data_IF_977752379782
#
_entry.id   IF_977752379782
#
_cell.length_a   1.000
_cell.length_b   1.000
_cell.length_c   1.000
_cell.angle_alpha   90.00
_cell.angle_beta   90.00
_cell.angle_gamma   90.00
#
_symmetry.space_group_name_H-M   'P 1'
#
loop_
_entity.id
_entity.type
_entity.pdbx_description
1 polymer ?
#
# COMPACT_ATOMS: atom_id res chain seq x y z
N UNK A 1 10.32 33.12 18.63
CA UNK A 1 9.00 33.39 17.66
C UNK A 1 7.56 32.39 17.27
N UNK A 2 6.40 32.37 17.39
CA UNK A 2 5.41 31.98 16.61
C UNK A 2 5.75 31.71 15.44
N UNK A 3 5.87 30.60 15.15
CA UNK A 3 5.60 30.79 13.63
C UNK A 3 4.48 30.74 13.23
N UNK A 4 3.90 31.35 12.49
CA UNK A 4 2.26 31.43 12.08
C UNK A 4 2.08 30.95 10.96
N UNK A 5 1.59 29.70 11.40
CA UNK A 5 0.71 28.94 10.15
C UNK A 5 -0.63 29.28 9.60
N UNK A 6 -0.32 28.85 8.09
CA UNK A 6 -1.09 29.74 7.37
C UNK A 6 -2.50 29.06 6.82
N UNK A 7 -3.65 29.57 7.29
CA UNK A 7 -4.51 29.09 6.73
C UNK A 7 -5.17 29.21 5.59
N UNK A 8 -5.64 28.31 4.87
CA UNK A 8 -5.74 27.73 3.83
C UNK A 8 -6.84 26.43 3.21
N UNK A 9 -7.42 26.44 2.30
CA UNK A 9 -7.93 25.24 1.65
C UNK A 9 -6.74 23.94 1.11
N UNK A 10 -7.08 22.99 0.96
CA UNK A 10 -6.21 21.91 0.35
C UNK A 10 -6.13 22.31 -1.21
N UNK A 11 -7.15 22.98 -1.90
CA UNK A 11 -7.10 23.65 -3.44
C UNK A 11 -5.97 24.42 -3.92
N UNK A 12 -5.75 25.11 -2.82
CA UNK A 12 -4.16 26.14 -3.40
C UNK A 12 -3.54 25.21 -2.79
N UNK A 13 -3.57 23.63 -2.63
CA UNK A 13 -1.82 23.81 -2.19
C UNK A 13 -1.64 22.07 -2.75
N UNK A 14 -2.59 21.61 -3.41
CA UNK A 14 -2.63 20.63 -5.26
C UNK A 14 -3.48 20.51 -6.10
N UNK A 15 -2.97 20.00 -7.20
CA UNK A 15 -3.85 20.39 -8.59
C UNK A 15 -3.83 18.62 -8.68
N UNK A 16 -5.63 18.09 -8.77
CA UNK A 16 -6.10 16.93 -9.03
C UNK A 16 -5.47 16.23 -10.81
N UNK A 17 -5.09 15.26 -10.84
CA UNK A 17 -5.36 14.36 -12.08
C UNK A 17 -6.23 13.15 -11.98
N UNK A 18 -6.71 13.18 -12.56
CA UNK A 18 -7.44 11.55 -13.35
C UNK A 18 -6.79 10.66 -14.00
N UNK A 19 -6.69 9.98 -13.04
CA UNK A 19 -6.43 8.56 -13.77
C UNK A 19 -7.55 8.08 -15.14
N UNK A 20 -6.97 6.92 -15.64
CA UNK A 20 -7.59 5.81 -16.70
C UNK A 20 -7.34 4.81 -17.12
N UNK A 21 -8.31 3.78 -17.71
CA UNK A 21 -8.22 2.36 -17.98
C UNK A 21 -8.14 2.54 -19.16
N UNK A 22 -6.92 1.76 -19.76
CA UNK A 22 -6.75 1.46 -21.10
C UNK A 22 -8.24 0.10 -21.51
N UNK A 23 -8.02 0.53 -22.84
CA UNK A 23 -9.07 -0.35 -23.35
C UNK A 23 -8.77 -1.84 -22.89
N UNK A 24 -9.92 -2.82 -22.17
CA UNK A 24 -9.57 -4.40 -21.54
C UNK A 24 -9.62 -5.12 -23.10
N UNK A 25 -9.96 -4.50 -24.16
CA UNK A 25 -10.58 -5.48 -25.42
C UNK A 25 -9.30 -5.41 -25.95
N UNK A 26 -8.26 -4.45 -26.35
CA UNK A 26 -7.12 -4.48 -26.56
C UNK A 26 -5.95 -5.06 -25.74
N UNK A 27 -5.51 -6.21 -26.12
CA UNK A 27 -4.56 -6.80 -25.13
C UNK A 27 -3.24 -5.97 -25.52
N UNK A 28 -2.90 -5.35 -26.89
CA UNK A 28 -1.39 -4.78 -26.72
C UNK A 28 -1.22 -3.92 -25.64
N UNK A 29 -2.03 -3.33 -25.24
CA UNK A 29 -2.46 -2.24 -23.93
C UNK A 29 -1.73 -2.43 -22.68
N UNK A 30 -1.88 -4.20 -22.79
CA UNK A 30 -1.31 -4.93 -20.68
C UNK A 30 -0.38 -5.96 -20.89
N UNK A 31 0.40 -5.78 -20.09
CA UNK A 31 1.05 -7.19 -20.00
C UNK A 31 2.74 -6.44 -20.14
N UNK A 32 3.20 -4.93 -20.19
CA UNK A 32 4.04 -4.51 -20.36
C UNK A 32 4.93 -4.18 -18.89
N UNK A 33 5.91 -3.25 -19.09
CA UNK A 33 6.50 -2.76 -18.04
C UNK A 33 6.16 -1.68 -16.70
N UNK A 34 5.15 -0.53 -17.45
CA UNK A 34 4.87 0.16 -16.56
C UNK A 34 3.56 0.08 -15.30
N UNK A 35 3.78 -0.19 -13.99
CA UNK A 35 2.96 -0.82 -13.41
C UNK A 35 1.44 0.09 -13.67
N UNK A 36 0.18 -0.18 -13.42
CA UNK A 36 -1.27 -0.01 -13.35
C UNK A 36 -1.75 0.12 -12.46
N UNK A 37 -1.98 1.38 -11.39
CA UNK A 37 -2.58 0.75 -9.69
C UNK A 37 -4.01 0.95 -9.78
N UNK A 38 -4.56 0.07 -9.30
CA UNK A 38 -6.14 0.09 -9.01
C UNK A 38 -6.43 0.30 -7.47
N UNK A 39 -7.70 0.10 -7.31
CA UNK A 39 -7.88 -0.12 -5.42
C UNK A 39 -7.57 -1.38 -4.93
N UNK A 40 -7.50 -2.29 -5.77
CA UNK A 40 -6.89 -3.48 -5.23
C UNK A 40 -5.43 -3.52 -4.67
N UNK A 41 -4.67 -2.89 -5.28
CA UNK A 41 -3.15 -2.23 -4.87
C UNK A 41 -2.98 -2.14 -3.99
N UNK A 42 -3.60 -0.98 -3.23
CA UNK A 42 -3.75 -0.34 -1.98
C UNK A 42 -3.28 -0.98 -0.69
N UNK A 43 -2.06 -1.93 -0.49
CA UNK A 43 -2.14 -2.93 0.38
C UNK A 43 -0.86 -2.65 1.31
N UNK A 44 -0.46 -1.74 0.76
CA UNK A 44 0.77 -0.52 2.14
C UNK A 44 0.66 0.22 1.58
N UNK A 45 0.81 1.56 2.42
CA UNK A 45 1.07 3.05 2.19
C UNK A 45 1.75 3.36 0.96
N UNK A 46 3.38 2.81 0.45
CA UNK A 46 3.66 2.38 -0.55
C UNK A 46 3.67 1.53 -1.55
N UNK A 47 3.59 2.25 -2.91
CA UNK A 47 3.65 1.00 -3.77
C UNK A 47 4.72 1.43 -4.89
N UNK A 48 5.45 0.37 -5.10
CA UNK A 48 6.92 -0.04 -5.47
C UNK A 48 6.34 -0.90 -6.91
N UNK A 49 5.11 -1.56 -6.82
CA UNK A 49 5.24 -1.99 -7.84
C UNK A 49 3.32 -2.57 -8.00
N UNK A 50 2.63 -3.34 -8.92
CA UNK A 50 1.84 -3.59 -8.96
C UNK A 50 1.00 -5.21 -9.68
N UNK A 51 -0.05 -5.67 -9.87
CA UNK A 51 -0.35 -7.06 -10.49
C UNK A 51 -0.21 -6.77 -11.76
N UNK A 52 -1.30 -5.53 -12.14
CA UNK A 52 -1.66 -5.23 -13.81
C UNK A 52 0.01 -3.99 -14.24
N UNK A 53 0.13 -4.50 -15.42
CA UNK A 53 1.20 -3.22 -16.13
C UNK A 53 0.41 -3.18 -17.03
N UNK A 54 0.71 -2.07 -17.63
CA UNK A 54 0.58 -1.97 -18.88
C UNK A 54 1.48 -1.21 -19.82
N UNK A 55 1.29 -1.04 -21.18
CA UNK A 55 2.45 -0.69 -22.30
C UNK A 55 2.53 0.95 -22.51
N UNK A 56 4.16 0.67 -23.60
CA UNK A 56 3.99 2.58 -24.13
C UNK A 56 3.00 2.98 -24.92
N UNK A 57 2.26 1.66 -25.60
CA UNK A 57 1.52 1.84 -26.49
C UNK A 57 -0.07 2.75 -26.02
N UNK A 58 -0.12 1.76 -24.22
CA UNK A 58 -1.09 2.68 -23.63
C UNK A 58 -0.97 3.62 -23.40
N UNK A 59 0.21 4.39 -23.26
CA UNK A 59 0.39 5.42 -23.09
C UNK A 59 0.45 6.56 -23.78
N UNK A 60 0.91 6.16 -24.84
CA UNK A 60 0.55 6.91 -26.12
C UNK A 60 -0.58 7.39 -27.02
N UNK A 61 -1.78 6.25 -26.73
CA UNK A 61 -3.26 6.21 -26.37
C UNK A 61 -4.15 6.85 -25.12
N UNK A 62 -3.09 7.78 -24.22
CA UNK A 62 -4.16 8.57 -23.58
C UNK A 62 -3.92 7.98 -22.07
N UNK A 63 -3.28 6.77 -21.89
CA UNK A 63 -3.05 6.36 -20.48
C UNK A 63 -2.04 7.46 -19.29
N UNK A 64 -2.52 8.21 -18.39
CA UNK A 64 -1.49 8.99 -17.04
C UNK A 64 -0.88 8.52 -16.66
N UNK A 65 0.94 9.19 -16.95
CA UNK A 65 1.71 8.77 -15.78
C UNK A 65 1.62 9.43 -14.85
N UNK A 66 2.29 9.21 -13.78
CA UNK A 66 3.08 9.98 -12.72
C UNK A 66 4.17 9.63 -12.17
N UNK A 67 5.20 10.37 -11.21
CA UNK A 67 6.38 10.36 -11.04
C UNK A 67 6.12 9.78 -9.79
N UNK A 68 7.41 8.99 -9.12
CA UNK A 68 7.40 8.78 -7.71
C UNK A 68 7.63 9.62 -6.97
N UNK A 69 6.57 9.46 -5.30
CA UNK A 69 6.53 10.76 -4.62
C UNK A 69 5.00 10.85 -4.98
N UNK A 70 4.64 10.75 -6.54
CA UNK A 70 2.70 10.97 -6.18
C UNK A 70 1.92 10.03 -5.34
N UNK A 71 0.99 11.05 -4.59
CA UNK A 71 -0.10 10.44 -3.43
C UNK A 71 -0.83 10.30 -4.76
N UNK A 72 -1.62 8.92 -4.71
CA UNK A 72 -2.97 8.64 -5.26
C UNK A 72 -3.78 8.59 -4.43
N UNK A 73 -4.89 8.72 -4.18
CA UNK A 73 -6.65 8.87 -3.48
C UNK A 73 -7.29 8.45 -3.75
N UNK A 74 -8.08 7.28 -3.58
CA UNK A 74 -9.57 6.69 -4.23
C UNK A 74 -10.47 7.27 -3.61
N UNK A 75 -11.05 7.73 -4.77
CA UNK A 75 -12.01 8.94 -4.49
C UNK A 75 -13.63 8.43 -4.54
N UNK A 76 -13.46 6.75 -4.77
CA UNK A 76 -14.74 5.71 -5.47
C UNK A 76 -14.17 4.56 -4.64
N UNK A 77 -15.16 3.87 -4.49
CA UNK A 77 -14.81 2.50 -4.08
C UNK A 77 -15.43 1.84 -2.44
N UNK A 78 -15.63 0.68 -2.41
CA UNK A 78 -16.26 0.40 -1.47
C UNK A 78 -15.37 0.34 0.32
N UNK A 79 -13.72 0.00 -0.27
CA UNK A 79 -13.19 0.88 0.84
C UNK A 79 -12.99 2.15 1.58
N UNK A 80 -13.81 3.01 0.52
CA UNK A 80 -13.82 4.24 1.55
C UNK A 80 -14.98 4.16 2.37
N UNK A 81 -15.78 2.86 2.42
CA UNK A 81 -16.79 2.96 3.94
C UNK A 81 -15.93 2.56 5.27
N UNK A 82 -14.76 2.19 5.08
CA UNK A 82 -14.07 1.22 6.37
C UNK A 82 -12.83 2.54 6.59
N UNK A 83 -12.19 2.85 5.60
CA UNK A 83 -10.73 3.72 5.41
C UNK A 83 -10.60 4.97 4.50
N UNK A 84 -10.04 5.67 4.31
CA UNK A 84 -9.86 6.44 3.16
C UNK A 84 -8.21 6.04 2.71
N UNK A 85 -8.51 5.53 1.67
CA UNK A 85 -7.97 4.48 0.52
C UNK A 85 -6.66 5.46 0.05
N UNK A 86 -5.43 5.66 0.48
CA UNK A 86 -4.37 6.95 -0.21
C UNK A 86 -3.19 5.97 -0.15
N UNK A 87 -2.26 5.86 -0.94
CA UNK A 87 -1.19 5.52 -1.11
C UNK A 87 0.04 6.93 -1.61
N UNK A 88 0.93 6.16 -1.58
CA UNK A 88 2.68 7.10 -2.27
C UNK A 88 3.26 6.20 -3.16
N UNK A 89 3.00 6.53 -4.41
CA UNK A 89 3.43 5.77 -5.68
C UNK A 89 5.25 6.01 -5.26
N UNK A 90 5.61 4.75 -5.77
CA UNK A 90 7.43 4.76 -5.37
C UNK A 90 8.14 4.70 -6.69
N UNK A 91 7.53 4.55 -8.01
CA UNK A 91 8.14 3.85 -9.28
C UNK A 91 7.24 4.88 -10.25
N UNK A 92 7.28 5.44 -11.41
CA UNK A 92 6.85 6.05 -12.34
C UNK A 92 5.20 4.95 -12.80
N UNK A 93 4.08 5.07 -12.84
CA UNK A 93 3.24 4.25 -13.02
C UNK A 93 2.12 5.12 -13.42
N UNK A 94 1.03 4.38 -14.24
CA UNK A 94 -0.23 5.04 -14.35
C UNK A 94 -1.57 4.23 -13.37
N UNK A 95 -2.84 4.78 -13.29
CA UNK A 95 -3.47 4.37 -12.48
C UNK A 95 -4.89 4.47 -12.82
N UNK A 96 -6.54 3.73 -12.26
CA UNK A 96 -7.07 3.66 -12.72
C UNK A 96 -8.30 5.14 -12.47
N UNK A 97 -9.78 5.06 -13.29
CA UNK A 97 -10.12 6.84 -13.38
C UNK A 97 -10.66 6.86 -11.81
N UNK A 98 -11.07 5.86 -11.05
CA UNK A 98 -11.37 5.55 -9.81
C UNK A 98 -10.39 6.57 -8.61
N UNK A 99 -9.14 6.66 -8.97
CA UNK A 99 -8.13 7.35 -8.70
C UNK A 99 -7.94 8.83 -8.77
N UNK A 100 -7.79 9.78 -7.55
CA UNK A 100 -7.06 11.18 -8.26
C UNK A 100 -5.41 10.80 -7.73
N UNK A 101 -4.39 11.20 -8.60
CA UNK A 101 -3.11 11.61 -8.10
C UNK A 101 -3.31 13.36 -7.75
N UNK A 102 -2.48 13.50 -6.69
CA UNK A 102 -2.39 14.96 -6.01
C UNK A 102 -1.22 15.06 -5.65
N UNK A 103 -0.92 16.17 -6.88
CA UNK A 103 0.21 17.53 -7.52
C UNK A 103 0.17 18.19 -6.53
N UNK A 104 1.19 18.42 -5.71
CA UNK A 104 1.54 19.65 -4.98
C UNK A 104 2.08 20.82 -5.56
N UNK A 105 1.28 21.31 -4.50
CA UNK A 105 2.44 23.13 -5.31
C UNK A 105 3.58 23.61 -4.12
N UNK A 106 4.03 24.77 -4.78
CA UNK A 106 5.26 25.30 -3.51
C UNK A 106 4.80 25.36 -2.16
N UNK A 107 3.37 25.51 -2.12
CA UNK A 107 3.33 25.83 -0.49
C UNK A 107 3.41 24.00 0.31
N UNK A 108 2.69 23.30 -0.14
CA UNK A 108 3.14 21.87 0.58
C UNK A 108 3.81 20.93 -0.16
N UNK A 109 4.58 19.99 0.96
CA UNK A 109 5.78 18.69 0.50
C UNK A 109 5.10 17.65 0.55
N UNK A 110 4.73 16.96 -0.51
CA UNK A 110 4.00 15.57 -0.88
C UNK A 110 4.32 14.56 0.49
N UNK A 111 5.35 14.26 1.31
CA UNK A 111 5.15 14.02 2.44
C UNK A 111 4.73 14.11 3.82
N UNK A 112 4.20 15.65 3.74
CA UNK A 112 3.55 16.18 4.61
C UNK A 112 2.02 16.06 4.68
N UNK A 113 1.84 16.55 3.17
CA UNK A 113 0.26 16.02 2.56
C UNK A 113 -0.17 14.51 2.72
N UNK A 114 0.67 13.80 2.64
CA UNK A 114 0.25 11.98 2.84
C UNK A 114 -0.09 12.36 4.48
N UNK A 115 0.78 12.57 5.30
CA UNK A 115 0.24 12.60 6.70
C UNK A 115 -0.53 13.68 7.12
N UNK A 116 -1.04 14.23 6.15
CA UNK A 116 -2.02 15.43 6.90
C UNK A 116 -3.18 14.55 6.29
N UNK A 117 -3.07 13.93 5.21
CA UNK A 117 -4.47 13.54 4.82
C UNK A 117 -4.31 12.32 5.79
N UNK A 118 -4.19 11.43 5.79
CA UNK A 118 -4.09 10.48 7.10
C UNK A 118 -4.78 10.97 8.46
N UNK A 119 -3.95 11.38 8.74
CA UNK A 119 -4.81 12.38 10.51
C UNK A 119 -5.69 13.02 10.22
N UNK A 120 -6.20 13.56 8.67
CA UNK A 120 -7.99 13.93 8.48
C UNK A 120 -8.55 12.98 7.66
N UNK A 121 -8.39 11.86 7.85
CA UNK A 121 -8.93 10.67 7.28
C UNK A 121 -10.55 10.46 7.49
N UNK A 122 -10.95 10.64 8.77
CA UNK A 122 -11.86 10.72 9.80
C UNK A 122 -12.56 11.67 9.70
N UNK A 123 -12.36 12.85 8.87
CA UNK A 123 -13.11 14.10 9.39
C UNK A 123 -13.55 14.03 7.26
N UNK A 124 -12.35 13.42 6.03
CA UNK A 124 -13.01 13.19 5.06
C UNK A 124 -13.68 12.08 4.60
N UNK A 125 -13.52 11.29 5.42
CA UNK A 125 -14.55 9.47 4.98
C UNK A 125 -16.31 10.32 5.73
N UNK A 126 -16.45 11.26 6.84
CA UNK A 126 -17.60 12.00 7.10
C UNK A 126 -18.20 12.79 5.64
N UNK A 127 -17.61 13.16 4.95
CA UNK A 127 -17.70 14.10 3.41
C UNK A 127 -18.38 13.17 2.33
N UNK A 128 -17.92 11.50 2.63
CA UNK A 128 -18.42 10.62 1.89
C UNK A 128 -20.35 10.41 1.53
N UNK A 129 -20.45 10.66 -0.05
CA UNK A 129 -21.81 10.36 0.02
C UNK A 129 -22.00 9.15 -0.15
N UNK A 130 -23.29 8.61 -0.23
CA UNK A 130 -23.39 6.90 -0.86
C UNK A 130 -23.51 7.49 -2.33
N UNK A 131 -22.81 6.21 -3.03
CA UNK A 131 -22.40 5.99 -4.84
C UNK A 131 -23.90 4.76 -5.03
N UNK A 132 -24.27 4.29 -5.85
CA UNK A 132 -24.97 3.17 -6.50
C UNK A 132 -24.24 1.94 -5.61
N UNK A 133 -25.39 0.84 -5.23
CA UNK A 133 -24.52 -0.64 -4.77
C UNK A 133 -23.42 -0.43 -3.42
N UNK A 134 -23.94 0.61 -2.68
CA UNK A 134 -23.07 0.28 -1.30
C UNK A 134 -22.17 1.17 -1.28
N UNK A 135 -21.36 1.41 -2.42
CA UNK A 135 -20.23 2.02 -2.90
C UNK A 135 -19.89 3.28 -1.99
N UNK A 136 -19.20 4.10 -1.62
CA UNK A 136 -18.95 5.59 -1.32
C UNK A 136 -18.31 6.39 -2.25
N UNK A 137 -18.36 7.67 -2.05
CA UNK A 137 -17.83 8.41 -3.31
C UNK A 137 -17.71 10.39 -2.52
N UNK A 138 -16.29 10.17 -2.49
CA UNK A 138 -15.54 11.41 -1.70
C UNK A 138 -15.70 11.97 -3.32
N UNK A 139 -16.60 13.15 -3.06
CA UNK A 139 -16.37 14.31 -4.03
C UNK A 139 -15.67 15.55 -4.01
N UNK A 140 -14.89 15.26 -5.36
CA UNK A 140 -13.47 16.20 -5.48
C UNK A 140 -13.65 17.64 -5.27
N UNK A 141 -14.64 18.19 -5.07
CA UNK A 141 -14.94 19.34 -4.85
C UNK A 141 -14.82 19.96 -2.75
N UNK A 142 -15.66 18.67 -2.30
CA UNK A 142 -15.52 18.53 -0.89
C UNK A 142 -14.02 18.25 -0.51
N UNK A 143 -13.22 17.66 -1.07
CA UNK A 143 -12.02 17.23 -1.10
C UNK A 143 -11.24 18.37 -0.63
N UNK A 144 -11.41 19.29 -2.15
CA UNK A 144 -10.43 20.42 -2.29
C UNK A 144 -10.80 21.70 -1.37
N UNK A 145 -12.20 21.48 -1.30
CA UNK A 145 -12.54 22.96 -0.24
C UNK A 145 -12.18 22.64 1.49
N UNK A 146 -11.37 21.29 1.75
CA UNK A 146 -11.25 21.30 3.13
C UNK A 146 -10.17 22.45 3.30
N UNK A 147 -10.06 22.78 4.66
CA UNK A 147 -9.17 23.63 5.45
C UNK A 147 -8.24 22.94 6.18
N UNK A 148 -7.40 23.32 5.58
CA UNK A 148 -6.09 23.13 6.13
C UNK A 148 -4.94 23.94 6.80
N UNK A 149 -4.25 24.05 7.55
CA UNK A 149 -3.31 24.92 8.66
C UNK A 149 -1.78 24.62 8.01
N UNK A 150 -0.96 25.17 6.94
CA UNK A 150 0.06 25.09 6.57
C UNK A 150 1.23 25.46 8.10
N UNK A 151 2.84 24.67 8.17
CA UNK A 151 3.33 25.19 8.92
C UNK A 151 4.67 25.97 7.94
N UNK A 152 5.39 26.63 8.22
CA UNK A 152 6.84 26.47 7.57
C UNK A 152 7.27 25.47 6.64
N UNK A 153 7.24 25.56 5.73
CA UNK A 153 8.64 24.20 4.73
C UNK A 153 9.24 23.45 5.70
N UNK A 154 10.05 24.04 6.35
CA UNK A 154 11.11 23.40 7.27
C UNK A 154 10.35 22.66 7.92
N UNK A 155 9.46 22.96 8.51
CA UNK A 155 8.39 22.63 9.63
C UNK A 155 7.55 21.13 8.94
N UNK A 156 7.24 21.58 7.79
CA UNK A 156 6.43 20.35 7.13
C UNK A 156 7.54 19.17 6.66
N UNK A 157 8.82 19.56 6.64
CA UNK A 157 9.73 18.39 6.28
C UNK A 157 10.31 17.71 7.28
N UNK A 158 10.72 18.54 8.45
CA UNK A 158 10.67 17.78 10.39
C UNK A 158 9.47 16.96 10.37
N UNK A 159 8.14 17.24 10.49
CA UNK A 159 6.80 16.47 10.89
C UNK A 159 6.98 15.55 9.90
N UNK A 160 6.98 15.36 8.52
CA UNK A 160 7.41 14.64 7.95
C UNK A 160 8.53 13.52 7.64
N UNK A 161 9.47 13.79 7.95
CA UNK A 161 11.29 12.84 8.63
C UNK A 161 10.82 11.90 9.85
N UNK A 162 10.46 12.62 11.06
CA UNK A 162 10.01 11.67 12.11
C UNK A 162 8.45 10.78 11.76
N UNK A 163 7.35 11.15 10.91
CA UNK A 163 6.70 10.04 10.95
C UNK A 163 7.07 9.19 9.80
N UNK A 164 7.38 9.80 9.00
CA UNK A 164 8.19 8.47 7.89
C UNK A 164 9.40 7.80 8.76
N UNK A 165 10.04 8.15 9.64
CA UNK A 165 10.71 7.05 10.66
C UNK A 165 9.90 5.92 11.06
N UNK A 166 9.10 6.50 11.68
CA UNK A 166 8.08 5.12 12.37
C UNK A 166 7.53 4.36 10.83
N UNK A 167 7.42 4.72 10.13
CA UNK A 167 6.83 3.89 9.01
C UNK A 167 7.77 2.87 8.72
N UNK A 168 9.76 3.28 8.54
CA UNK A 168 10.11 2.37 8.10
C UNK A 168 10.61 1.31 9.45
N UNK A 169 10.54 1.67 10.49
CA UNK A 169 10.36 0.71 11.47
C UNK A 169 9.60 0.16 11.48
N UNK A 170 8.13 0.33 11.10
CA UNK A 170 6.72 -0.79 10.96
C UNK A 170 6.95 -1.61 9.79
N UNK A 171 7.31 -0.66 8.86
CA UNK A 171 7.66 -2.23 7.19
C UNK A 171 8.94 -3.18 7.80
N UNK A 172 10.12 -2.02 8.50
CA UNK A 172 11.12 -3.50 8.67
C UNK A 172 10.67 -4.40 9.73
N UNK A 173 9.95 -3.98 10.84
CA UNK A 173 9.68 -4.74 11.62
C UNK A 173 7.80 -5.93 11.30
N UNK A 174 7.39 -5.63 10.05
CA UNK A 174 6.87 -6.46 9.61
C UNK A 174 7.10 -7.36 8.85
N UNK A 175 8.24 -6.43 7.87
CA UNK A 175 9.12 -7.34 6.38
C UNK A 175 10.07 -9.02 8.01
N UNK A 176 10.54 -8.54 9.11
CA UNK A 176 11.36 -9.55 9.81
C UNK A 176 10.16 -10.09 10.33
N UNK A 177 8.92 -9.94 10.37
CA UNK A 177 7.54 -10.88 11.36
C UNK A 177 7.60 -11.97 9.91
N UNK A 178 7.52 -11.61 8.82
CA UNK A 178 7.09 -12.43 7.39
C UNK A 178 8.37 -13.39 7.65
N UNK A 179 9.42 -12.77 7.59
CA UNK A 179 11.12 -13.78 6.98
C UNK A 179 11.10 -14.71 8.39
N UNK A 180 10.44 -14.39 9.97
CA UNK A 180 10.38 -15.57 10.62
C UNK A 180 9.97 -16.26 10.91
N UNK A 181 8.21 -16.34 10.11
CA UNK A 181 7.21 -16.96 10.00
C UNK A 181 7.47 -18.51 8.93
N UNK A 182 8.05 -17.38 8.17
CA UNK A 182 8.67 -18.01 6.68
C UNK A 182 9.80 -19.18 7.03
N UNK A 183 10.64 -18.71 8.32
CA UNK A 183 12.08 -19.87 8.86
C UNK A 183 10.95 -20.87 9.60
N UNK A 184 10.33 -19.88 10.68
CA UNK A 184 9.85 -21.59 11.85
C UNK A 184 8.54 -22.52 10.32
N UNK A 185 8.53 -22.15 9.58
CA UNK A 185 7.58 -22.93 8.32
C UNK A 185 8.53 -24.25 7.69
N UNK A 186 9.36 -23.51 7.48
CA UNK A 186 10.95 -24.55 6.73
C UNK A 186 11.57 -25.01 7.69
N UNK A 187 11.66 -24.88 9.18
CA UNK A 187 11.82 -25.74 10.61
C UNK A 187 10.94 -26.87 10.24
N UNK A 188 9.77 -26.18 10.57
CA UNK A 188 9.04 -27.32 10.96
C UNK A 188 8.54 -28.40 9.44
N UNK A 189 8.61 -28.12 8.41
CA UNK A 189 9.10 -28.93 7.74
C UNK A 189 10.27 -29.87 7.63
N UNK A 190 11.35 -29.16 7.79
CA UNK A 190 12.69 -30.44 7.73
C UNK A 190 12.51 -31.27 9.04
N UNK A 191 11.91 -30.77 9.87
CA UNK A 191 11.52 -31.38 11.77
C UNK A 191 10.81 -32.17 11.62
N UNK A 192 9.62 -32.13 11.32
CA UNK A 192 8.27 -32.66 11.46
C UNK A 192 7.58 -33.59 9.76
N UNK A 193 8.08 -33.28 8.45
CA UNK A 193 7.62 -33.83 7.71
C UNK A 193 8.81 -34.76 7.10
N UNK A 194 9.86 -34.06 6.86
CA UNK A 194 10.82 -34.57 6.41
C UNK A 194 11.52 -35.74 7.57
N UNK A 195 11.36 -35.65 8.63
CA UNK A 195 11.67 -36.16 9.74
C UNK A 195 13.49 -35.89 9.92
N UNK A 196 13.68 -34.49 9.89
CA UNK A 196 15.48 -34.36 10.23
C UNK A 196 15.68 -33.34 10.95
N UNK A 197 14.96 -34.17 12.31
CA UNK A 197 15.52 -32.96 13.23
C UNK A 197 16.77 -33.61 14.26
N UNK A 198 17.33 -32.42 15.11
CA UNK A 198 18.62 -33.03 15.62
C UNK A 198 18.35 -33.94 16.90
N UNK A 199 18.98 -35.09 16.71
CA UNK A 199 18.38 -36.73 17.14
C UNK A 199 17.63 -37.22 16.87
N UNK A 200 17.28 -37.30 15.35
CA UNK A 200 16.19 -38.32 14.83
C UNK A 200 17.06 -39.78 14.29
N UNK A 201 18.18 -40.03 14.26
CA UNK A 201 18.70 -41.19 13.99
C UNK A 201 18.96 -41.86 15.21
N UNK A 202 19.19 -41.47 16.77
CA UNK A 202 18.69 -42.19 17.84
C UNK A 202 17.29 -42.50 18.49
N UNK A 203 16.04 -42.05 17.73
CA UNK A 203 15.52 -42.10 17.96
C UNK A 203 14.41 -43.32 17.02
N UNK A 204 14.99 -43.11 15.63
CA UNK A 204 14.52 -43.82 14.80
C UNK A 204 15.31 -45.86 15.17
N UNK A 205 16.60 -45.53 15.55
CA UNK A 205 17.07 -46.51 16.58
C UNK A 205 16.32 -47.29 17.26
N UNK A 206 16.05 -46.46 18.54
CA UNK A 206 14.80 -46.70 19.56
C UNK A 206 13.61 -47.52 19.14
N UNK A 207 13.01 -46.72 17.87
CA UNK A 207 11.61 -47.19 17.43
C UNK A 207 11.75 -48.94 17.14
N UNK A 208 13.02 -48.71 16.28
CA UNK A 208 13.15 -50.41 15.70
C UNK A 208 13.83 -51.23 16.77
N UNK A 209 13.89 -50.92 17.52
CA UNK A 209 14.05 -51.72 18.76
C UNK A 209 13.30 -52.10 19.37
N UNK A 210 11.93 -51.56 19.73
CA UNK A 210 10.97 -51.43 20.33
C UNK A 210 10.43 -52.78 19.37
N UNK A 211 9.70 -51.95 17.71
CA UNK A 211 9.15 -53.29 17.16
C UNK A 211 10.21 -54.62 16.87
N UNK A 212 11.12 -54.47 17.11
CA UNK A 212 11.76 -56.11 16.81
C UNK A 212 11.91 -56.89 18.27
N UNK A 213 11.49 -55.60 19.70
CA UNK A 213 11.55 -56.76 20.54
C UNK A 213 9.92 -57.06 20.91
N UNK A 214 8.93 -56.35 20.41
CA UNK A 214 7.73 -56.97 20.10
C UNK A 214 7.22 -58.02 19.20
N UNK A 215 8.00 -58.05 18.01
CA UNK A 215 7.60 -59.47 17.22
C UNK A 215 8.26 -60.80 17.76
N UNK A 216 9.26 -60.46 18.91
CA UNK A 216 9.66 -61.51 19.59
C UNK A 216 8.84 -61.70 20.70
N UNK A 217 8.40 -61.14 21.27
CA UNK A 217 7.10 -61.06 22.36
C UNK A 217 6.01 -62.50 22.05
N UNK A 218 5.72 -62.04 20.88
CA UNK A 218 4.67 -63.17 20.17
C UNK A 218 4.65 -64.18 19.21
N UNK A 219 6.03 -64.79 19.54
CA UNK A 219 6.18 -66.32 19.30
C UNK A 219 6.47 -67.12 20.34
#
# INVERSE_FOLDING_TARGET
>A
MKTQWIKTTLSSCVKLQSGGTPSKNNPDYWGGDIPWVSSKDFKSIRIYDTEDHITDLAVENGAKLVPPGTILLAVRGMRLAKELPLVEIQCTASFNQDLKALHCTELITPRFLLYWLLASSHQLMGKCDEAAHGTKRLQTQLLLSTPIELPPLTTQQRIAEILSTYDRLIDNNNRRIALLEQSIHLLYKEWFVHLRFPGYESVRGATRFCEVRQKRCDR
#
